data_IF_454502692069
#
_entry.id   IF_454502692069
#
_cell.length_a   1.000
_cell.length_b   1.000
_cell.length_c   1.000
_cell.angle_alpha   90.00
_cell.angle_beta   90.00
_cell.angle_gamma   90.00
#
_symmetry.space_group_name_H-M   'P 1'
#
loop_
_entity.id
_entity.type
_entity.pdbx_description
1 polymer ?
#
# COMPACT_ATOMS: atom_id res chain seq x y z
N UNK A 1 -20.68 -19.82 -1.76
CA UNK A 1 -20.97 -18.21 -2.03
C UNK A 1 -21.15 -17.58 -1.19
N UNK A 2 -20.05 -18.72 0.23
CA UNK A 2 -20.09 -18.01 1.00
C UNK A 2 -18.76 -16.44 1.99
N UNK A 3 -18.33 -16.29 0.42
CA UNK A 3 -17.08 -15.06 0.03
C UNK A 3 -17.42 -13.86 0.56
N UNK A 4 -18.82 -13.49 0.46
CA UNK A 4 -19.45 -11.85 1.38
C UNK A 4 -18.99 -11.72 2.42
N UNK A 5 -18.96 -12.80 3.20
CA UNK A 5 -19.16 -12.59 4.58
C UNK A 5 -17.88 -12.13 4.82
N UNK A 6 -16.36 -13.04 4.52
CA UNK A 6 -15.41 -13.36 4.63
C UNK A 6 -14.95 -11.96 4.27
N UNK A 7 -15.44 -11.66 2.61
CA UNK A 7 -14.96 -10.02 2.47
C UNK A 7 -15.54 -8.50 2.97
N UNK A 8 -17.06 -9.20 4.02
CA UNK A 8 -16.94 -7.97 5.11
C UNK A 8 -16.25 -8.16 6.21
N UNK A 9 -15.85 -8.89 6.54
CA UNK A 9 -14.78 -9.37 7.72
C UNK A 9 -13.10 -8.69 7.20
N UNK A 10 -12.51 -8.67 6.20
CA UNK A 10 -12.08 -7.89 5.80
C UNK A 10 -11.86 -6.27 5.78
N UNK A 11 -12.37 -6.23 4.77
CA UNK A 11 -13.30 -4.53 4.70
C UNK A 11 -13.53 -4.36 5.79
N UNK A 12 -14.07 -4.46 7.21
CA UNK A 12 -13.88 -4.52 8.00
C UNK A 12 -12.79 -3.78 9.24
N UNK A 13 -11.79 -4.98 9.04
CA UNK A 13 -10.50 -5.21 9.41
C UNK A 13 -9.91 -3.86 8.78
N UNK A 14 -9.85 -3.79 7.35
CA UNK A 14 -9.16 -2.24 6.88
C UNK A 14 -10.05 -1.13 7.24
N UNK A 15 -11.05 -0.87 7.59
CA UNK A 15 -11.70 -0.15 8.01
C UNK A 15 -10.83 0.41 9.56
N UNK A 16 -11.20 -0.48 10.55
CA UNK A 16 -10.54 -0.54 11.32
C UNK A 16 -8.75 0.17 11.42
N UNK A 17 -7.81 -0.73 10.46
CA UNK A 17 -6.92 -0.01 10.31
C UNK A 17 -6.28 1.17 9.49
N UNK A 18 -7.20 1.52 8.57
CA UNK A 18 -7.42 3.15 8.35
C UNK A 18 -7.76 4.14 9.43
N UNK A 19 -8.99 3.89 10.48
CA UNK A 19 -8.83 4.67 11.67
C UNK A 19 -7.75 4.81 12.37
N UNK A 20 -6.52 3.36 12.76
CA UNK A 20 -6.06 3.75 13.47
C UNK A 20 -4.70 4.71 13.16
N UNK A 21 -4.81 4.27 11.55
CA UNK A 21 -3.54 5.29 10.49
C UNK A 21 -4.12 6.22 10.70
N UNK A 22 -5.09 7.18 10.28
CA UNK A 22 -5.97 8.81 10.54
C UNK A 22 -5.83 9.29 12.08
N UNK A 23 -6.05 8.17 12.81
CA UNK A 23 -5.52 8.87 14.18
C UNK A 23 -3.92 9.17 14.23
N UNK A 24 -3.75 8.28 14.32
CA UNK A 24 -2.00 8.38 14.64
C UNK A 24 -1.49 9.81 13.41
N UNK A 25 -1.87 9.55 12.56
CA UNK A 25 -1.55 10.56 11.56
C UNK A 25 -1.98 11.98 12.16
N UNK A 26 -3.09 12.42 12.41
CA UNK A 26 -3.91 13.85 13.12
C UNK A 26 -2.72 13.43 14.24
N UNK A 27 -2.36 13.09 14.91
CA UNK A 27 -1.65 12.96 16.55
C UNK A 27 -0.17 13.59 15.83
N UNK A 28 0.91 12.88 15.23
CA UNK A 28 1.77 13.30 14.83
C UNK A 28 1.68 14.50 13.85
N UNK A 29 0.86 14.71 13.33
CA UNK A 29 1.08 16.46 12.34
C UNK A 29 -0.24 17.47 12.60
N UNK A 30 -1.06 16.93 13.28
CA UNK A 30 -1.67 18.37 13.73
C UNK A 30 -0.59 19.29 14.55
N UNK A 31 -0.88 20.63 13.81
CA UNK A 31 -0.13 21.59 14.28
C UNK A 31 -0.51 22.01 15.65
N UNK A 32 0.08 22.02 16.47
CA UNK A 32 -0.32 22.41 18.30
C UNK A 32 -1.16 24.30 18.16
N UNK A 33 -2.83 23.62 18.42
CA UNK A 33 -3.40 24.90 18.81
C UNK A 33 -2.44 26.13 19.09
N UNK A 34 -2.83 27.19 18.60
CA UNK A 34 -2.20 28.52 19.11
C UNK A 34 -3.15 28.84 20.71
N UNK A 35 -2.79 28.98 21.92
CA UNK A 35 -2.74 29.37 22.92
C UNK A 35 -3.94 30.82 23.22
N UNK A 36 -3.48 31.72 22.93
CA UNK A 36 -4.12 33.26 22.26
C UNK A 36 -3.92 33.44 20.70
N UNK A 37 -5.00 34.35 20.89
CA UNK A 37 -5.55 34.83 19.18
C UNK A 37 -4.54 35.37 18.61
N UNK A 38 -3.43 36.53 19.40
CA UNK A 38 -2.33 36.55 18.63
C UNK A 38 -0.82 35.73 18.28
N UNK A 39 -1.00 35.35 17.28
CA UNK A 39 0.11 34.49 17.07
C UNK A 39 1.52 35.15 17.55
N UNK A 40 1.62 36.11 17.83
CA UNK A 40 3.05 36.57 18.40
C UNK A 40 3.12 36.76 19.87
N UNK A 41 2.08 36.13 20.55
CA UNK A 41 1.89 36.24 21.63
C UNK A 41 3.05 35.68 22.55
N UNK A 42 3.38 35.86 23.93
CA UNK A 42 4.79 35.40 24.52
C UNK A 42 4.20 33.61 24.86
N UNK A 43 3.15 33.48 25.50
CA UNK A 43 2.58 32.38 25.53
C UNK A 43 2.80 31.38 24.38
N UNK A 44 2.36 31.59 23.15
CA UNK A 44 2.66 30.95 21.85
C UNK A 44 3.52 30.79 21.24
N UNK A 45 4.86 32.05 21.85
CA UNK A 45 6.44 31.57 21.72
C UNK A 45 7.04 30.28 22.76
N UNK A 46 6.33 30.74 24.06
CA UNK A 46 7.06 29.57 24.80
C UNK A 46 6.21 28.54 24.49
N UNK A 47 5.05 28.33 23.81
CA UNK A 47 4.52 26.56 23.77
C UNK A 47 5.77 26.11 22.73
N UNK A 48 6.35 26.74 21.82
CA UNK A 48 7.09 26.38 20.48
C UNK A 48 8.59 26.47 20.96
N UNK A 49 8.93 26.58 22.11
CA UNK A 49 10.36 27.21 22.91
C UNK A 49 10.53 25.59 23.07
N UNK A 50 12.20 25.74 22.50
CA UNK A 50 13.34 23.80 22.94
C UNK A 50 13.35 23.79 24.68
N UNK A 51 12.82 22.49 24.92
CA UNK A 51 12.77 22.48 26.54
C UNK A 51 14.05 22.83 27.21
N UNK A 52 14.35 23.70 27.68
CA UNK A 52 15.45 23.90 28.44
C UNK A 52 16.24 22.93 29.65
N UNK A 53 17.34 22.06 29.02
CA UNK A 53 18.21 21.09 29.55
C UNK A 53 19.23 20.33 28.65
N UNK A 54 18.78 20.13 26.97
CA UNK A 54 19.74 19.74 26.48
C UNK A 54 21.18 20.53 26.30
N UNK A 55 21.21 21.59 26.57
CA UNK A 55 22.19 22.14 26.00
C UNK A 55 23.71 22.49 27.23
N UNK A 56 23.35 21.34 28.05
CA UNK A 56 24.74 22.05 29.14
C UNK A 56 25.95 20.96 29.23
N UNK A 57 25.77 20.02 28.29
CA UNK A 57 27.05 18.90 27.90
C UNK A 57 27.82 19.07 26.63
N UNK A 58 27.77 20.58 25.97
CA UNK A 58 28.94 20.88 25.04
C UNK A 58 29.57 22.15 25.23
N UNK A 59 30.23 22.54 26.90
CA UNK A 59 30.70 23.87 26.55
C UNK A 59 31.66 23.72 27.56
N UNK A 60 32.28 22.27 27.85
CA UNK A 60 33.52 22.29 29.31
C UNK A 60 34.75 22.02 28.51
N UNK A 61 34.82 22.15 26.71
CA UNK A 61 36.63 22.23 26.30
C UNK A 61 36.59 23.42 25.91
N UNK A 62 37.02 24.27 26.58
CA UNK A 62 37.87 25.32 25.41
C UNK A 62 38.33 26.21 26.76
N UNK A 63 39.67 25.87 27.12
CA UNK A 63 40.90 27.27 26.95
C UNK A 63 41.94 26.98 27.99
N UNK A 64 43.04 27.83 27.43
CA UNK A 64 43.94 27.71 26.44
C UNK A 64 45.76 27.23 27.22
N UNK A 65 46.50 26.82 26.51
CA UNK A 65 48.01 27.24 26.76
C UNK A 65 48.94 26.94 25.31
N UNK A 66 49.49 28.50 24.90
CA UNK A 66 50.44 28.51 24.29
C UNK A 66 51.76 27.93 23.81
N UNK A 67 52.77 27.75 23.18
CA UNK A 67 54.19 27.93 23.18
C UNK A 67 55.08 26.47 23.35
N UNK A 68 55.22 26.18 22.26
CA UNK A 68 56.76 26.40 21.29
C UNK A 68 56.79 25.32 20.40
N UNK A 69 58.75 25.90 19.66
CA UNK A 69 59.01 25.43 18.87
C UNK A 69 59.57 24.30 18.59
N UNK A 70 59.57 24.23 17.20
CA UNK A 70 60.65 23.51 16.66
C UNK A 70 60.77 21.86 16.69
N UNK A 71 61.59 21.36 14.97
CA UNK A 71 61.98 20.73 14.80
C UNK A 71 61.64 19.17 14.01
N UNK A 72 62.08 18.82 12.93
CA UNK A 72 62.35 17.34 12.39
C UNK A 72 61.34 16.27 12.32
N UNK A 73 61.40 15.50 11.23
CA UNK A 73 62.01 14.98 10.06
C UNK A 73 61.95 13.52 9.56
N UNK A 74 61.42 13.22 8.25
CA UNK A 74 61.56 11.93 7.73
C UNK A 74 60.74 11.15 7.33
N UNK A 75 60.17 10.85 6.20
CA UNK A 75 59.69 9.51 5.54
C UNK A 75 59.32 8.34 6.07
N UNK A 76 58.03 7.97 5.33
CA UNK A 76 58.45 6.56 4.06
C UNK A 76 57.49 6.11 3.35
N UNK A 77 57.41 5.78 1.95
CA UNK A 77 57.60 4.97 0.87
C UNK A 77 56.02 4.49 0.67
N UNK A 78 55.58 4.66 -0.48
CA UNK A 78 55.11 3.92 -1.50
C UNK A 78 54.05 2.88 -1.03
N UNK A 79 53.29 1.72 -2.77
CA UNK A 79 52.72 2.99 -3.37
C UNK A 79 51.33 2.06 -3.83
N UNK A 80 50.22 2.56 -4.24
CA UNK A 80 50.16 1.43 -5.92
C UNK A 80 49.44 2.37 -7.23
N UNK A 81 49.48 1.57 -8.30
CA UNK A 81 49.78 2.21 -9.93
C UNK A 81 48.41 1.32 -10.47
N UNK A 82 48.28 1.68 -11.01
CA UNK A 82 46.80 1.38 -12.03
C UNK A 82 45.48 2.02 -12.45
N UNK A 83 45.65 3.39 -13.76
CA UNK A 83 45.99 2.54 -15.13
C UNK A 83 44.73 2.67 -15.85
N UNK A 84 44.44 3.32 -16.81
CA UNK A 84 43.40 3.34 -18.13
C UNK A 84 42.27 4.44 -17.75
N UNK A 85 41.96 5.29 -18.56
CA UNK A 85 42.27 5.35 -19.69
C UNK A 85 41.25 5.68 -20.61
N UNK A 86 41.28 7.68 -20.98
CA UNK A 86 40.80 7.54 -22.44
C UNK A 86 39.18 8.34 -22.32
N UNK A 87 38.80 10.03 -23.38
CA UNK A 87 38.39 10.12 -24.07
C UNK A 87 37.49 11.06 -23.83
N UNK A 88 37.47 12.34 -24.37
CA UNK A 88 36.90 12.78 -25.68
C UNK A 88 35.62 13.96 -24.79
N UNK A 89 36.00 15.13 -25.17
CA UNK A 89 34.17 16.20 -24.95
C UNK A 89 35.00 18.08 -24.91
N UNK A 90 35.37 18.78 -26.09
CA UNK A 90 35.54 20.07 -26.22
C UNK A 90 34.33 20.92 -26.33
N UNK A 91 34.28 21.57 -25.18
CA UNK A 91 33.38 23.33 -25.51
C UNK A 91 34.12 24.39 -25.02
N UNK A 92 34.15 25.32 -25.23
CA UNK A 92 35.24 26.63 -24.95
C UNK A 92 34.25 27.47 -24.89
N UNK A 93 34.04 28.78 -24.17
CA UNK A 93 34.01 29.66 -24.34
C UNK A 93 33.82 30.07 -22.23
N UNK A 94 34.24 31.12 -21.94
CA UNK A 94 34.42 32.47 -22.23
C UNK A 94 35.25 33.29 -20.72
N UNK A 95 36.60 33.60 -21.13
CA UNK A 95 36.86 35.38 -20.78
C UNK A 95 36.71 35.68 -18.49
N UNK A 96 37.93 35.39 -18.00
CA UNK A 96 38.62 36.51 -17.30
C UNK A 96 37.67 37.00 -16.13
N UNK A 97 37.84 36.68 -14.71
CA UNK A 97 39.39 37.21 -14.05
C UNK A 97 39.09 38.52 -12.91
N UNK A 98 38.91 38.04 -11.99
CA UNK A 98 39.49 39.33 -10.74
C UNK A 98 38.42 39.86 -9.93
N UNK A 99 37.82 39.87 -8.93
CA UNK A 99 37.93 40.27 -7.64
C UNK A 99 37.72 39.45 -6.69
N UNK A 100 38.42 39.08 -5.54
CA UNK A 100 38.42 39.42 -4.17
C UNK A 100 37.09 39.43 -3.39
N UNK A 101 36.69 38.88 -2.55
CA UNK A 101 37.10 38.31 -1.29
C UNK A 101 36.29 37.41 -0.17
N UNK A 102 36.99 36.77 0.74
CA UNK A 102 36.37 35.54 1.79
C UNK A 102 34.72 35.91 2.74
N UNK A 103 34.16 35.10 2.84
CA UNK A 103 33.59 34.65 3.82
C UNK A 103 32.62 33.37 3.74
N UNK A 104 32.71 31.77 4.24
CA UNK A 104 32.24 31.11 4.46
C UNK A 104 31.15 31.05 5.42
N UNK A 105 29.79 31.38 5.34
CA UNK A 105 28.73 31.07 6.00
C UNK A 105 27.52 31.21 5.64
N UNK A 106 26.87 29.84 6.19
CA UNK A 106 25.19 29.91 5.65
C UNK A 106 25.09 30.38 6.96
N UNK A 107 24.41 31.66 6.63
CA UNK A 107 23.24 32.48 7.45
C UNK A 107 21.70 31.55 7.78
N UNK A 108 21.99 30.28 8.75
CA UNK A 108 19.97 29.93 8.43
C UNK A 108 19.54 30.98 9.58
N UNK A 109 18.99 31.67 8.99
CA UNK A 109 17.84 32.24 9.62
C UNK A 109 16.39 31.12 10.05
N UNK A 110 16.20 31.22 11.02
CA UNK A 110 15.08 29.89 11.01
C UNK A 110 14.21 31.16 11.11
N UNK A 111 13.15 31.24 9.99
CA UNK A 111 11.13 31.99 9.76
C UNK A 111 11.05 31.61 8.31
N UNK A 112 9.88 30.38 8.44
CA UNK A 112 9.12 30.63 7.82
C UNK A 112 8.31 29.46 8.12
N UNK A 113 7.27 29.41 9.03
CA UNK A 113 5.98 28.28 8.87
C UNK A 113 5.35 28.65 7.46
N UNK A 114 5.54 26.91 6.78
CA UNK A 114 5.40 27.24 5.36
C UNK A 114 3.89 27.21 5.32
N UNK A 115 3.04 27.67 4.97
CA UNK A 115 1.66 27.50 4.86
C UNK A 115 1.03 26.40 4.09
N UNK A 116 2.11 25.77 3.21
CA UNK A 116 2.38 24.28 2.25
C UNK A 116 1.91 23.50 3.36
N UNK A 117 2.73 23.24 4.22
CA UNK A 117 2.42 22.05 4.84
C UNK A 117 0.83 21.99 5.89
N UNK A 118 0.28 22.93 5.64
CA UNK A 118 -0.90 23.02 6.71
C UNK A 118 -2.13 22.73 5.42
N UNK A 119 -1.53 23.36 4.48
CA UNK A 119 -2.84 22.32 3.11
C UNK A 119 -2.50 21.39 2.98
N UNK A 120 -0.99 20.49 2.64
CA UNK A 120 -0.96 19.51 2.63
C UNK A 120 -1.79 18.32 3.83
N UNK A 121 -1.66 18.88 4.91
CA UNK A 121 -2.17 17.84 6.56
C UNK A 121 -3.83 18.13 5.73
N UNK A 122 -4.84 19.23 5.46
CA UNK A 122 -5.53 19.01 5.46
C UNK A 122 -6.45 18.46 4.14
N UNK A 123 -5.50 18.53 2.76
CA UNK A 123 -5.59 17.50 1.74
C UNK A 123 -5.97 16.52 1.88
N UNK A 124 -4.77 15.56 2.80
CA UNK A 124 -4.45 14.25 3.30
C UNK A 124 -5.90 13.78 4.34
N UNK A 125 -5.93 14.59 5.12
CA UNK A 125 -7.44 14.05 6.40
C UNK A 125 -8.52 14.64 5.24
N UNK A 126 -8.68 14.91 4.14
CA UNK A 126 -9.53 14.94 3.05
C UNK A 126 -9.78 13.89 2.20
N UNK A 127 -8.85 13.27 1.96
CA UNK A 127 -8.31 11.86 1.11
C UNK A 127 -9.20 10.92 2.08
N UNK A 128 -8.20 10.91 3.20
CA UNK A 128 -8.37 9.84 4.24
C UNK A 128 -9.76 9.55 4.48
N UNK A 129 -10.56 10.56 5.18
CA UNK A 129 -11.88 11.04 5.21
C UNK A 129 -12.64 10.27 4.27
N UNK A 130 -12.37 10.91 3.00
CA UNK A 130 -13.39 10.36 1.81
C UNK A 130 -12.96 8.82 1.87
N UNK A 131 -12.27 7.76 1.94
CA UNK A 131 -11.62 6.71 1.78
C UNK A 131 -12.52 5.86 2.80
N UNK A 132 -12.69 6.88 4.38
CA UNK A 132 -13.58 5.84 5.01
C UNK A 132 -14.75 5.95 5.18
N UNK A 133 -15.55 6.97 4.88
CA UNK A 133 -16.95 7.26 3.63
C UNK A 133 -17.00 6.22 2.43
N UNK A 134 -16.34 6.09 1.68
CA UNK A 134 -16.59 5.14 0.60
C UNK A 134 -16.54 3.52 1.28
N UNK A 135 -15.32 3.05 1.84
CA UNK A 135 -15.57 2.02 2.97
C UNK A 135 -16.66 1.78 3.83
N UNK A 136 -16.93 2.56 4.35
CA UNK A 136 -18.33 2.54 5.18
C UNK A 136 -19.68 2.12 4.50
N UNK A 137 -19.67 3.06 2.85
CA UNK A 137 -21.00 2.84 1.89
C UNK A 137 -20.45 1.33 1.33
N UNK A 138 -19.55 0.81 1.33
CA UNK A 138 -18.90 -0.43 0.65
C UNK A 138 -19.49 -1.67 1.65
N UNK A 139 -19.31 -1.10 2.86
CA UNK A 139 -19.26 -2.48 3.83
C UNK A 139 -21.08 -2.29 4.16
N UNK A 140 -21.83 -1.28 3.93
CA UNK A 140 -23.37 -1.30 3.91
C UNK A 140 -23.57 -2.13 2.83
N UNK A 141 -23.34 -1.65 1.33
CA UNK A 141 -23.49 -2.62 -0.04
C UNK A 141 -23.50 -3.98 0.34
N UNK A 142 -22.44 -4.52 1.03
CA UNK A 142 -22.24 -5.73 1.31
C UNK A 142 -23.10 -6.64 2.15
N UNK A 143 -23.31 -5.94 3.38
CA UNK A 143 -24.31 -6.03 4.35
C UNK A 143 -25.46 -6.89 3.66
N UNK A 144 -26.36 -5.58 2.57
CA UNK A 144 -27.37 -5.61 2.35
C UNK A 144 -27.39 -6.60 1.17
N UNK A 145 -26.29 -7.05 0.31
CA UNK A 145 -26.24 -8.70 -0.61
C UNK A 145 -25.50 -9.21 0.01
N UNK A 146 -25.90 -9.67 1.34
CA UNK A 146 -25.45 -11.16 2.30
C UNK A 146 -26.59 -11.87 1.87
N UNK A 147 -25.98 -13.19 1.62
CA UNK A 147 -27.26 -13.89 0.97
C UNK A 147 -27.89 -14.71 1.93
N UNK A 148 -29.19 -14.74 1.86
CA UNK A 148 -30.12 -14.82 3.26
C UNK A 148 -29.84 -14.43 4.22
N UNK A 149 -30.05 -13.03 4.04
CA UNK A 149 -29.86 -11.70 5.06
C UNK A 149 -31.42 -11.79 4.74
N UNK A 150 -31.82 -11.94 6.59
CA UNK A 150 -33.42 -11.23 7.00
C UNK A 150 -34.49 -12.67 6.76
N UNK A 151 -34.23 -14.06 6.27
CA UNK A 151 -34.44 -15.49 6.33
C UNK A 151 -34.54 -15.88 7.13
N UNK A 152 -35.59 -16.42 7.87
CA UNK A 152 -36.00 -17.43 8.66
C UNK A 152 -34.93 -18.89 8.40
N UNK A 153 -34.29 -19.63 9.50
CA UNK A 153 -33.87 -20.86 9.65
C UNK A 153 -34.45 -21.83 9.08
N UNK A 154 -35.86 -21.96 9.87
CA UNK A 154 -36.89 -22.72 8.98
C UNK A 154 -37.37 -22.56 7.73
N UNK A 155 -37.35 -21.48 7.40
CA UNK A 155 -37.97 -21.29 5.74
C UNK A 155 -36.46 -21.93 4.82
N UNK A 156 -35.13 -21.53 5.34
CA UNK A 156 -34.20 -22.08 4.78
C UNK A 156 -33.84 -23.76 4.69
N UNK A 157 -34.14 -24.37 5.78
CA UNK A 157 -34.36 -25.73 6.13
C UNK A 157 -35.56 -26.46 5.01
N UNK A 158 -36.49 -25.43 4.69
CA UNK A 158 -37.36 -26.05 4.07
C UNK A 158 -37.19 -26.39 2.60
N UNK A 159 -36.70 -24.56 2.23
CA UNK A 159 -36.10 -24.75 0.63
C UNK A 159 -34.71 -25.54 0.70
N UNK A 160 -34.46 -25.93 1.60
CA UNK A 160 -33.09 -26.89 1.32
C UNK A 160 -33.54 -28.47 1.01
N UNK A 161 -34.83 -28.71 2.00
CA UNK A 161 -35.33 -30.22 1.92
C UNK A 161 -36.29 -29.96 0.41
N UNK A 162 -36.75 -28.81 -0.11
CA UNK A 162 -37.15 -29.05 -1.58
C UNK A 162 -36.35 -29.06 -2.60
N UNK A 163 -35.27 -28.34 -2.41
CA UNK A 163 -34.18 -28.48 -3.57
C UNK A 163 -33.45 -30.03 -3.79
N UNK A 164 -33.21 -30.33 -1.91
CA UNK A 164 -32.92 -31.68 -1.96
C UNK A 164 -34.16 -32.82 -3.06
N UNK A 165 -35.20 -32.90 -2.16
CA UNK A 165 -36.47 -33.61 -3.61
C UNK A 165 -36.45 -33.57 -4.61
N UNK A 166 -36.23 -31.96 -5.20
CA UNK A 166 -36.12 -31.94 -6.77
C UNK A 166 -35.13 -32.34 -7.60
N UNK A 167 -33.80 -32.12 -6.58
CA UNK A 167 -32.42 -32.81 -6.97
C UNK A 167 -32.56 -34.28 -7.47
N UNK A 168 -33.24 -35.32 -6.65
CA UNK A 168 -33.80 -36.47 -6.51
C UNK A 168 -34.43 -37.03 -7.66
N UNK A 169 -35.34 -36.09 -7.76
CA UNK A 169 -36.10 -36.14 -9.35
C UNK A 169 -35.87 -36.05 -10.46
N UNK A 170 -34.77 -34.73 -10.46
CA UNK A 170 -33.73 -34.52 -11.25
C UNK A 170 -33.22 -36.17 -12.04
N UNK A 171 -32.32 -36.56 -10.72
CA UNK A 171 -31.48 -37.42 -11.14
C UNK A 171 -31.81 -38.59 -11.40
N UNK A 172 -33.80 -38.87 -11.06
CA UNK A 172 -34.25 -40.26 -11.42
C UNK A 172 -34.43 -40.00 -13.29
N UNK A 173 -35.12 -38.86 -13.41
CA UNK A 173 -34.75 -38.72 -14.48
C UNK A 173 -33.85 -38.63 -15.79
N UNK A 174 -32.61 -38.31 -15.13
CA UNK A 174 -31.28 -38.48 -15.40
C UNK A 174 -30.96 -40.14 -16.05
N UNK A 175 -31.35 -40.82 -15.29
CA UNK A 175 -30.85 -42.19 -14.64
C UNK A 175 -32.20 -43.08 -16.48
N UNK A 176 -33.23 -42.70 -15.92
CA UNK A 176 -34.27 -43.03 -16.48
C UNK A 176 -33.42 -42.93 -18.30
N UNK A 177 -33.04 -41.42 -18.77
CA UNK A 177 -32.69 -40.92 -20.01
C UNK A 177 -31.03 -41.28 -20.63
N UNK A 178 -30.74 -41.86 -19.79
CA UNK A 178 -29.26 -42.37 -19.73
C UNK A 178 -29.80 -43.77 -20.78
N UNK A 179 -30.50 -44.50 -19.41
CA UNK A 179 -30.93 -46.23 -20.05
C UNK A 179 -31.60 -46.34 -21.52
N UNK A 180 -32.66 -45.54 -21.37
CA UNK A 180 -32.86 -45.18 -22.85
C UNK A 180 -32.13 -44.73 -24.16
N UNK A 181 -31.25 -43.59 -23.60
CA UNK A 181 -29.93 -43.52 -25.01
C UNK A 181 -28.74 -44.87 -24.73
N UNK A 182 -29.54 -45.58 -23.69
CA UNK A 182 -28.16 -46.80 -23.73
C UNK A 182 -28.79 -47.97 -24.55
N UNK A 183 -29.72 -47.69 -25.10
CA UNK A 183 -30.58 -48.98 -25.41
C UNK A 183 -30.94 -48.42 -27.04
N UNK A 184 -31.04 -47.00 -26.95
CA UNK A 184 -30.68 -46.95 -28.50
C UNK A 184 -29.37 -46.78 -28.82
N UNK A 185 -28.62 -46.68 -28.62
CA UNK A 185 -27.13 -47.07 -28.67
C UNK A 185 -26.88 -48.21 -29.50
N UNK A 186 -26.76 -49.00 -28.50
CA UNK A 186 -27.19 -50.71 -28.76
C UNK A 186 -27.42 -51.20 -30.47
N UNK A 187 -28.68 -50.46 -30.30
CA UNK A 187 -29.83 -50.95 -31.01
C UNK A 187 -28.90 -50.18 -32.55
N UNK A 188 -28.30 -49.44 -32.28
CA UNK A 188 -27.80 -48.88 -33.72
C UNK A 188 -26.68 -49.51 -34.21
N UNK A 189 -25.86 -49.83 -33.07
CA UNK A 189 -24.31 -50.70 -33.26
C UNK A 189 -24.85 -51.89 -34.15
N UNK A 190 -26.13 -52.38 -33.42
CA UNK A 190 -26.40 -53.97 -34.00
C UNK A 190 -26.71 -53.37 -35.65
N UNK A 191 -27.95 -52.43 -35.97
CA UNK A 191 -28.15 -52.16 -37.26
C UNK A 191 -26.45 -52.27 -38.32
N UNK A 192 -25.31 -51.18 -37.56
CA UNK A 192 -24.20 -51.17 -38.00
C UNK A 192 -23.59 -52.32 -38.14
N UNK A 193 -23.38 -53.62 -37.03
CA UNK A 193 -23.07 -54.63 -37.56
C UNK A 193 -23.14 -55.81 -38.53
N UNK A 194 -24.65 -55.42 -38.35
CA UNK A 194 -25.45 -56.17 -39.32
C UNK A 194 -25.05 -56.20 -41.21
N UNK A 195 -24.99 -54.23 -41.19
CA UNK A 195 -24.84 -53.80 -42.42
C UNK A 195 -23.31 -53.73 -43.11
N UNK A 196 -22.43 -53.81 -41.62
CA UNK A 196 -20.99 -54.51 -42.16
C UNK A 196 -20.74 -55.85 -42.96
N UNK A 197 -21.56 -56.87 -42.17
CA UNK A 197 -21.64 -58.26 -42.48
C UNK A 197 -22.51 -58.38 -43.74
N UNK A 198 -23.33 -57.66 -43.95
CA UNK A 198 -23.97 -57.73 -45.05
C UNK A 198 -23.35 -57.61 -46.44
N UNK A 199 -22.64 -56.51 -46.58
CA UNK A 199 -21.51 -55.81 -47.14
C UNK A 199 -20.44 -56.94 -47.08
N UNK A 200 -20.04 -57.38 -46.27
CA UNK A 200 -18.68 -58.67 -46.39
C UNK A 200 -19.01 -59.70 -47.27
N UNK A 201 -20.43 -60.08 -46.97
CA UNK A 201 -20.58 -61.39 -47.54
C UNK A 201 -21.40 -61.08 -49.30
N UNK A 202 -21.67 -59.83 -48.92
CA UNK A 202 -22.25 -59.65 -50.42
C UNK A 202 -20.91 -59.09 -51.42
N UNK A 203 -19.98 -58.82 -50.91
CA UNK A 203 -18.71 -59.00 -51.33
C UNK A 203 -17.29 -59.87 -51.61
N UNK A 204 -17.44 -61.09 -50.82
CA UNK A 204 -17.36 -62.49 -51.10
C UNK A 204 -17.28 -63.55 -52.81
#
# INVERSE_FOLDING_TARGET
MADRLTQLQICLDQLVEQFNATVNYVNANAEPALLDDDPTSVSNMAAKAPVPGQQQQQQQQQQPQAQNQQSQSHSQMSPNEGSGGGGGGSAQDNSNNASNKASNMPSVLPNNQHPEQQHDFENTINELSTDIILKSRQISMLIDSLPGIGVSPESQLQLMQDLSNELKEIELQRIKKIEEKDKLLKWCEELIAEMATGISESRR
#
